data_IF_971214001527
#
_entry.id   IF_971214001527
#
_cell.length_a   1.000
_cell.length_b   1.000
_cell.length_c   1.000
_cell.angle_alpha   90.00
_cell.angle_beta   90.00
_cell.angle_gamma   90.00
#
_symmetry.space_group_name_H-M   'P 1'
#
loop_
_entity.id
_entity.type
_entity.pdbx_description
1 polymer ?
#
# COMPACT_ATOMS: atom_id res chain seq x y z
N UNK A 1 -1.20 -10.32 -0.04
CA UNK A 1 -1.77 -9.35 -0.73
C UNK A 1 -1.53 -8.21 0.07
N UNK A 2 -0.84 -6.79 -0.29
CA UNK A 2 -0.83 -5.12 -0.09
C UNK A 2 -2.15 -4.86 0.78
N UNK A 3 -3.05 -5.80 0.84
CA UNK A 3 -4.20 -5.49 1.65
C UNK A 3 -4.20 -5.68 3.16
N UNK A 4 -3.39 -7.20 2.85
CA UNK A 4 -3.07 -8.13 4.61
C UNK A 4 -2.05 -7.11 4.88
N UNK A 5 -1.29 -6.72 4.53
CA UNK A 5 0.17 -6.02 4.68
C UNK A 5 -0.60 -4.84 5.48
N UNK A 6 -1.04 -4.02 5.00
CA UNK A 6 -1.70 -2.92 5.64
C UNK A 6 -2.76 -2.73 6.69
N UNK A 7 -3.32 -4.43 6.49
CA UNK A 7 -4.04 -4.03 7.46
C UNK A 7 -3.25 -4.57 8.78
N UNK A 8 -2.80 -5.03 8.86
CA UNK A 8 -1.75 -6.22 9.69
C UNK A 8 -0.92 -5.16 10.59
N UNK A 9 -0.71 -3.93 9.93
CA UNK A 9 0.53 -2.88 10.42
C UNK A 9 -0.30 -1.47 10.81
N UNK A 10 -1.97 -1.64 10.62
CA UNK A 10 -2.80 -1.15 11.14
C UNK A 10 -2.96 0.37 10.05
N UNK A 11 -2.08 0.65 8.61
CA UNK A 11 -2.67 1.67 7.74
C UNK A 11 -4.09 1.67 6.86
N UNK A 12 -4.52 2.75 7.22
CA UNK A 12 -5.90 2.70 6.27
C UNK A 12 -5.64 3.13 4.77
N UNK A 13 -6.01 1.88 3.95
CA UNK A 13 -5.27 1.96 2.54
C UNK A 13 -6.23 3.29 1.61
N UNK A 14 -7.46 3.99 2.45
CA UNK A 14 -7.50 5.22 1.80
C UNK A 14 -6.37 6.07 1.57
N UNK A 15 -6.08 5.96 3.16
CA UNK A 15 -5.09 7.16 3.12
C UNK A 15 -2.89 6.93 3.09
N UNK A 16 -3.37 5.78 1.97
CA UNK A 16 -1.97 5.65 1.75
C UNK A 16 -1.55 5.86 0.32
N UNK A 17 -0.28 5.64 -0.06
CA UNK A 17 0.29 5.60 -1.88
C UNK A 17 1.48 4.52 -1.14
N UNK A 18 0.80 3.17 -2.30
CA UNK A 18 2.11 1.78 -2.29
C UNK A 18 2.66 2.28 -3.04
N UNK A 19 4.51 2.33 -3.07
CA UNK A 19 5.15 2.19 -4.16
C UNK A 19 5.75 0.60 -4.00
N UNK A 20 5.67 -0.46 -4.70
CA UNK A 20 6.02 -1.67 -4.89
C UNK A 20 7.32 -1.87 -5.97
N UNK A 21 8.54 -2.12 -5.48
CA UNK A 21 9.88 -1.76 -6.73
C UNK A 21 9.97 -0.43 -7.39
N UNK A 22 9.11 0.39 -6.83
CA UNK A 22 9.54 2.04 -7.26
C UNK A 22 8.39 1.88 -8.74
N UNK A 23 7.19 1.23 -8.47
CA UNK A 23 5.58 1.02 -9.06
C UNK A 23 4.78 1.05 -8.28
N UNK A 24 4.14 2.94 -8.25
CA UNK A 24 2.97 2.76 -7.68
C UNK A 24 1.89 1.73 -7.62
N UNK A 25 1.47 1.34 -6.90
CA UNK A 25 0.37 0.55 -6.88
C UNK A 25 -0.74 0.92 -7.12
N UNK A 26 -1.52 1.07 -7.98
CA UNK A 26 -3.29 1.28 -7.85
C UNK A 26 -4.01 0.52 -6.86
N UNK A 27 -5.01 1.89 -5.89
CA UNK A 27 -5.67 0.97 -5.10
C UNK A 27 -6.93 -0.39 -4.89
N UNK A 28 -7.24 -0.71 -6.26
CA UNK A 28 -7.58 -1.80 -6.98
C UNK A 28 -6.78 -3.38 -6.95
N UNK A 29 -5.78 -2.88 -7.31
CA UNK A 29 -4.88 -3.77 -7.42
C UNK A 29 -4.27 -4.57 -5.90
N UNK A 30 -4.56 -3.77 -4.71
CA UNK A 30 -3.89 -4.25 -3.69
C UNK A 30 -4.53 -5.47 -2.85
N UNK A 31 -6.13 -5.86 -3.24
CA UNK A 31 -6.00 -7.50 -3.12
C UNK A 31 -5.58 -8.17 -3.79
N UNK A 32 -4.40 -7.59 -4.91
CA UNK A 32 -4.33 -9.85 -5.65
C UNK A 32 -2.60 -9.06 -6.03
N UNK A 33 -2.16 -7.82 -5.15
CA UNK A 33 -1.02 -7.86 -5.41
C UNK A 33 -0.17 -8.53 -4.36
N UNK A 34 1.02 -9.46 -4.74
CA UNK A 34 1.09 -10.19 -3.75
C UNK A 34 2.78 -10.08 -3.23
N UNK A 35 3.33 -10.01 -2.41
CA UNK A 35 4.23 -9.71 -1.48
C UNK A 35 5.33 -10.67 -1.75
N UNK A 36 6.61 -10.46 -2.05
CA UNK A 36 7.89 -11.56 -2.37
C UNK A 36 8.81 -10.89 -1.05
N UNK A 37 9.38 -11.95 -0.84
CA UNK A 37 10.68 -11.39 0.05
C UNK A 37 12.00 -10.31 -0.41
N UNK A 38 12.20 -10.20 -1.50
CA UNK A 38 12.90 -9.79 -1.87
C UNK A 38 12.31 -7.99 -2.78
N UNK A 39 10.98 -7.94 -2.24
CA UNK A 39 10.53 -6.88 -2.95
C UNK A 39 10.90 -5.63 -2.39
N UNK A 40 11.12 -4.04 -2.27
CA UNK A 40 10.83 -2.92 -1.99
C UNK A 40 9.51 -2.44 -1.92
N UNK A 41 9.04 -2.19 -0.79
CA UNK A 41 7.97 -1.66 0.00
C UNK A 41 8.00 -0.23 0.27
N UNK A 42 7.10 0.71 -0.29
CA UNK A 42 7.33 2.18 0.27
C UNK A 42 5.99 2.42 0.79
N UNK A 43 5.68 3.20 1.95
CA UNK A 43 4.32 3.44 2.57
C UNK A 43 4.09 4.34 2.46
N UNK A 44 3.91 5.66 1.93
CA UNK A 44 3.57 7.24 2.14
C UNK A 44 2.13 7.02 2.06
N UNK A 45 2.18 7.62 3.69
CA UNK A 45 0.80 8.23 4.65
C UNK A 45 0.30 9.43 4.37
N UNK A 46 -0.74 10.47 4.21
CA UNK A 46 -1.43 11.49 3.97
C UNK A 46 -2.68 11.71 4.55
N UNK A 47 -2.50 13.06 4.86
CA UNK A 47 -3.96 13.21 6.45
C UNK A 47 -4.93 13.21 4.55
N UNK A 48 -6.02 12.48 5.09
CA UNK A 48 -7.09 12.54 3.85
C UNK A 48 -7.74 14.05 3.62
N UNK A 49 -7.17 14.68 3.62
CA UNK A 49 -7.25 15.68 2.52
C UNK A 49 -8.67 16.04 2.61
N UNK A 50 -8.62 16.91 2.40
CA UNK A 50 -9.87 17.26 3.01
C UNK A 50 -10.38 18.27 3.39
N UNK A 51 -10.19 17.68 3.38
CA UNK A 51 -10.32 18.32 3.45
C UNK A 51 -10.54 18.87 3.68
#
# INVERSE_FOLDING_TARGET
>A
PITTFLTTHNYNPIHVVVELNEVIIPKDSYPTTTLSPDDTLEILTFMGGGQ
#
